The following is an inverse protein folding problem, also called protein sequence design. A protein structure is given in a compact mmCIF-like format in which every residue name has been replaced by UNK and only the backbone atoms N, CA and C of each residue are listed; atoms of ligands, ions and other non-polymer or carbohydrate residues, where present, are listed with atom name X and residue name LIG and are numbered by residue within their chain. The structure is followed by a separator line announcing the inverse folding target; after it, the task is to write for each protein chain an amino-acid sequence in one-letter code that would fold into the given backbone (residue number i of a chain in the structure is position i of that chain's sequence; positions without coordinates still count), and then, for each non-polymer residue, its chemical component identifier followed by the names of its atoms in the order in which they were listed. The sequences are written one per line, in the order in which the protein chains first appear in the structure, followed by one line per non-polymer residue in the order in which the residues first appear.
data_IF_970579045608
#
_entry.id   IF_970579045608
#
_cell.length_a   1.000
_cell.length_b   1.000
_cell.length_c   1.000
_cell.angle_alpha   90.00
_cell.angle_beta   90.00
_cell.angle_gamma   90.00
#
_symmetry.space_group_name_H-M   'P 1'
#
loop_
_entity.id
_entity.type
_entity.pdbx_description
1 polymer ?
#
# COMPACT_ATOMS: atom_id res chain seq x y z
N UNK A 1 5.14 19.94 -33.34
CA UNK A 1 5.16 19.38 -32.12
C UNK A 1 5.97 20.24 -31.02
N UNK A 2 5.57 20.64 -30.28
CA UNK A 2 5.44 21.56 -29.46
C UNK A 2 6.77 21.43 -28.70
N UNK A 3 6.53 20.83 -27.53
CA UNK A 3 7.44 20.74 -26.30
C UNK A 3 7.63 19.35 -26.06
N UNK A 4 8.50 18.80 -25.80
CA UNK A 4 9.05 16.79 -25.33
C UNK A 4 9.64 17.13 -24.17
N UNK A 5 8.68 16.03 -22.95
CA UNK A 5 9.13 15.61 -22.17
C UNK A 5 9.39 14.14 -22.36
N UNK A 6 11.16 13.94 -21.64
CA UNK A 6 11.42 12.91 -22.49
C UNK A 6 11.05 11.28 -21.04
N UNK A 7 10.74 12.03 -19.74
CA UNK A 7 10.42 11.15 -18.71
C UNK A 7 8.75 11.55 -18.72
N UNK A 8 8.52 9.69 -18.50
CA UNK A 8 7.15 9.24 -18.19
C UNK A 8 6.80 9.35 -16.40
N UNK A 9 7.95 8.66 -16.01
CA UNK A 9 7.80 8.36 -14.04
C UNK A 9 9.44 9.10 -13.98
N UNK A 10 9.19 9.41 -12.59
CA UNK A 10 10.33 9.93 -11.77
C UNK A 10 10.06 9.08 -10.93
N UNK A 11 11.08 8.20 -10.33
CA UNK A 11 11.48 7.10 -9.45
C UNK A 11 12.61 8.03 -8.44
N UNK A 12 11.98 7.97 -7.11
CA UNK A 12 12.74 8.25 -5.91
C UNK A 12 13.00 7.05 -4.83
N UNK A 13 14.43 7.18 -4.91
CA UNK A 13 14.35 6.20 -3.72
C UNK A 13 14.82 6.11 -2.79
N UNK A 14 14.06 5.08 -1.94
CA UNK A 14 14.40 4.91 -0.18
C UNK A 14 15.67 4.79 0.30
N UNK A 15 16.04 5.93 1.84
CA UNK A 15 14.73 5.63 2.54
C UNK A 15 13.75 7.07 2.42
N UNK A 16 12.60 6.89 2.38
CA UNK A 16 11.99 8.49 1.57
C UNK A 16 11.96 9.62 2.84
N UNK A 17 12.86 9.38 4.02
CA UNK A 17 13.39 10.16 5.46
C UNK A 17 14.35 11.30 4.78
N UNK A 18 14.76 11.62 3.53
CA UNK A 18 16.08 12.35 2.98
C UNK A 18 15.31 12.83 1.70
N UNK A 19 16.25 14.01 2.03
CA UNK A 19 15.88 14.62 0.10
C UNK A 19 16.19 13.94 -0.79
N UNK A 20 15.41 13.90 -1.54
CA UNK A 20 15.79 13.15 -3.21
C UNK A 20 15.67 14.03 -4.18
N UNK A 21 17.04 14.07 -5.25
CA UNK A 21 16.41 14.58 -6.75
C UNK A 21 16.32 13.74 -7.75
N UNK A 22 15.29 13.91 -8.91
CA UNK A 22 15.18 13.53 -9.96
C UNK A 22 15.33 14.45 -11.36
N UNK A 23 15.85 13.94 -12.32
CA UNK A 23 15.52 14.89 -13.63
C UNK A 23 15.23 14.83 -14.25
N UNK A 24 14.70 15.83 -14.59
CA UNK A 24 13.48 15.91 -16.14
C UNK A 24 13.91 16.67 -17.48
N UNK A 25 13.76 15.89 -18.47
CA UNK A 25 14.50 16.75 -19.51
C UNK A 25 13.46 17.25 -20.57
N UNK A 26 13.67 18.43 -20.38
CA UNK A 26 12.34 19.00 -21.56
C UNK A 26 13.43 19.37 -22.80
N UNK A 27 12.44 19.51 -24.06
CA UNK A 27 13.27 20.01 -25.43
C UNK A 27 12.18 20.58 -26.04
N UNK A 28 12.46 21.85 -26.77
CA UNK A 28 11.41 22.76 -27.77
C UNK A 28 11.63 22.39 -29.29
N UNK A 29 10.92 21.41 -29.91
CA UNK A 29 10.67 20.77 -31.07
C UNK A 29 10.31 21.23 -32.06
N UNK A 30 9.87 22.98 -31.38
CA UNK A 30 8.97 23.48 -32.91
C UNK A 30 9.78 23.66 -33.82
N UNK A 31 9.57 23.87 -34.86
CA UNK A 31 10.05 24.14 -35.93
C UNK A 31 9.44 25.71 -37.03
N UNK A 32 8.28 26.23 -35.91
CA UNK A 32 8.26 27.36 -36.28
C UNK A 32 8.66 28.33 -35.59
N UNK A 33 9.81 28.34 -35.24
CA UNK A 33 10.56 28.93 -34.80
C UNK A 33 9.93 30.33 -33.80
N UNK A 34 9.01 29.37 -32.68
CA UNK A 34 8.45 30.25 -31.75
C UNK A 34 8.82 29.31 -30.31
N UNK A 35 9.19 30.59 -29.85
CA UNK A 35 9.81 30.25 -28.23
C UNK A 35 8.42 29.55 -27.63
N UNK A 36 8.71 28.59 -26.23
CA UNK A 36 7.34 28.04 -25.20
C UNK A 36 8.00 28.65 -23.90
N UNK A 37 6.84 28.93 -23.38
CA UNK A 37 6.82 29.24 -21.68
C UNK A 37 6.22 27.82 -21.61
N UNK A 38 7.01 27.23 -20.12
CA UNK A 38 6.86 26.01 -19.27
C UNK A 38 6.69 26.70 -18.04
N UNK A 39 5.82 25.94 -16.72
CA UNK A 39 6.19 25.83 -15.66
C UNK A 39 5.47 24.07 -15.32
N UNK A 40 6.16 24.10 -13.75
CA UNK A 40 6.57 23.05 -12.92
C UNK A 40 5.43 23.11 -11.97
N UNK A 41 4.39 22.09 -12.08
CA UNK A 41 3.63 21.96 -10.83
C UNK A 41 3.41 20.75 -10.34
N UNK A 42 3.35 20.50 -8.91
CA UNK A 42 2.53 19.20 -8.35
C UNK A 42 1.23 19.19 -7.46
N UNK A 43 0.86 18.17 -7.75
CA UNK A 43 -0.48 18.08 -6.65
C UNK A 43 -0.23 17.65 -5.25
N UNK A 44 1.11 17.25 -4.75
CA UNK A 44 1.79 16.96 -3.79
C UNK A 44 3.03 18.36 -3.49
N UNK A 45 2.52 19.73 -3.41
CA UNK A 45 3.26 20.89 -3.73
C UNK A 45 4.47 21.22 -2.65
N UNK A 46 3.69 20.10 -1.28
CA UNK A 46 4.43 20.64 -0.06
C UNK A 46 5.90 19.53 -0.48
N UNK A 47 5.98 18.28 -0.92
CA UNK A 47 6.53 17.36 -0.73
C UNK A 47 8.12 17.73 -2.54
N UNK A 48 7.42 18.65 -3.16
CA UNK A 48 8.47 18.51 -3.92
C UNK A 48 8.81 20.24 -4.46
N UNK A 49 10.11 20.39 -5.16
CA UNK A 49 10.44 21.39 -5.24
C UNK A 49 11.13 21.66 -7.08
N UNK A 50 10.90 22.27 -7.90
CA UNK A 50 11.06 22.22 -9.25
C UNK A 50 12.32 23.17 -9.18
N UNK A 51 13.56 23.11 -10.05
CA UNK A 51 14.27 24.31 -10.39
C UNK A 51 15.69 23.84 -12.05
N UNK A 52 14.60 25.06 -13.06
CA UNK A 52 14.24 26.31 -12.67
C UNK A 52 12.64 25.63 -12.38
N UNK A 53 11.47 26.36 -11.96
CA UNK A 53 10.26 26.07 -11.61
C UNK A 53 9.13 26.54 -12.65
N UNK A 54 9.97 27.66 -13.65
CA UNK A 54 9.64 27.63 -14.66
C UNK A 54 10.16 28.31 -15.77
N UNK A 55 10.11 28.68 -16.74
CA UNK A 55 10.93 29.68 -18.19
C UNK A 55 10.37 29.78 -19.47
N UNK A 56 11.58 30.34 -20.14
CA UNK A 56 11.26 30.18 -21.46
C UNK A 56 11.99 29.47 -22.20
N UNK A 57 11.80 28.75 -23.41
CA UNK A 57 12.57 27.79 -24.05
C UNK A 57 12.47 28.18 -25.92
N UNK A 58 13.72 29.22 -26.27
CA UNK A 58 13.68 29.13 -27.37
C UNK A 58 13.99 27.56 -28.58
N UNK A 59 13.63 27.55 -29.43
CA UNK A 59 14.02 26.82 -30.66
C UNK A 59 14.70 26.15 -30.56
N UNK A 60 14.37 24.61 -30.30
CA UNK A 60 15.94 23.70 -30.85
C UNK A 60 16.39 23.66 -28.66
N UNK A 61 15.74 24.42 -27.98
CA UNK A 61 16.39 24.32 -27.05
C UNK A 61 15.95 23.21 -25.90
N UNK A 62 16.99 22.68 -25.33
CA UNK A 62 16.92 21.96 -24.45
C UNK A 62 17.35 22.12 -23.25
N UNK A 63 16.50 21.69 -21.97
CA UNK A 63 17.11 21.74 -20.54
C UNK A 63 16.52 21.40 -19.63
N UNK A 64 17.32 21.03 -18.60
CA UNK A 64 16.85 20.05 -17.18
C UNK A 64 16.23 20.80 -16.24
N UNK A 65 15.36 20.58 -16.13
CA UNK A 65 14.39 20.35 -14.17
C UNK A 65 15.11 19.42 -13.07
N UNK A 66 15.30 19.95 -11.94
CA UNK A 66 15.71 19.50 -11.22
C UNK A 66 14.50 19.62 -10.31
N UNK A 67 14.26 17.77 -10.01
CA UNK A 67 12.53 18.12 -9.30
C UNK A 67 13.59 17.41 -8.16
N UNK A 68 12.94 18.41 -6.77
CA UNK A 68 13.47 18.02 -5.66
C UNK A 68 12.06 17.11 -5.00
N UNK A 69 12.79 16.38 -4.09
CA UNK A 69 11.43 15.28 -3.30
C UNK A 69 12.01 16.19 -1.73
N UNK A 70 11.10 16.55 -1.15
CA UNK A 70 11.74 17.28 0.30
C UNK A 70 11.69 15.61 1.39
N UNK A 71 12.41 15.69 2.23
CA UNK A 71 12.61 14.58 3.48
C UNK A 71 10.92 14.57 4.33
N UNK A 72 10.29 13.51 4.08
CA UNK A 72 8.99 12.89 4.86
C UNK A 72 9.56 12.94 6.16
N UNK A 73 8.38 13.09 7.04
CA UNK A 73 8.90 12.82 8.23
C UNK A 73 8.81 11.46 9.43
N UNK A 74 8.18 10.46 8.25
CA UNK A 74 8.42 9.26 8.35
C UNK A 74 8.40 8.72 6.80
N UNK A 75 9.04 7.04 6.90
CA UNK A 75 9.53 6.46 5.56
C UNK A 75 8.19 5.40 5.63
N UNK A 76 7.53 5.90 4.59
CA UNK A 76 5.71 4.96 4.35
C UNK A 76 6.20 3.60 4.11
N UNK A 77 5.39 2.84 4.22
CA UNK A 77 5.77 1.15 3.75
C UNK A 77 5.82 1.38 2.04
N UNK A 78 7.06 0.00 2.17
CA UNK A 78 7.58 -0.40 0.82
C UNK A 78 6.17 -0.68 -0.08
N UNK A 79 5.18 -1.34 0.21
CA UNK A 79 3.73 -1.49 -0.35
C UNK A 79 2.61 -0.69 -0.87
N UNK A 80 3.36 0.66 -0.33
CA UNK A 80 2.52 1.77 -0.76
C UNK A 80 2.61 2.93 -1.95
N UNK A 81 1.67 3.13 -3.08
CA UNK A 81 1.66 3.17 -4.31
C UNK A 81 1.60 5.15 -4.24
N UNK A 82 2.89 5.48 -4.84
CA UNK A 82 2.60 6.45 -4.96
C UNK A 82 1.62 7.27 -5.64
N UNK A 83 0.98 8.48 -5.53
CA UNK A 83 -0.06 8.95 -6.71
C UNK A 83 0.34 9.91 -6.63
N UNK A 84 1.78 10.51 -6.63
CA UNK A 84 2.15 12.40 -7.03
C UNK A 84 2.69 12.16 -8.08
N UNK A 85 2.27 13.55 -8.72
CA UNK A 85 2.20 13.70 -10.30
C UNK A 85 2.96 15.28 -10.49
N UNK A 86 3.87 15.27 -11.19
CA UNK A 86 4.59 16.27 -11.67
C UNK A 86 3.74 16.65 -13.16
N UNK A 87 3.45 18.06 -13.06
CA UNK A 87 2.79 18.52 -14.31
C UNK A 87 3.41 19.56 -15.19
N UNK A 88 3.93 19.02 -16.31
CA UNK A 88 4.46 20.35 -17.08
C UNK A 88 3.66 21.08 -17.96
N UNK A 89 3.39 22.28 -17.29
CA UNK A 89 2.40 23.12 -18.21
C UNK A 89 3.17 23.92 -18.79
N UNK A 90 2.48 24.29 -20.55
CA UNK A 90 3.43 25.02 -21.47
C UNK A 90 2.14 25.60 -22.12
N UNK A 91 3.11 26.86 -22.77
CA UNK A 91 2.55 27.81 -23.35
C UNK A 91 3.05 27.77 -24.90
N UNK A 92 2.81 27.19 -26.09
CA UNK A 92 3.38 27.39 -27.24
C UNK A 92 3.28 28.56 -28.00
N UNK A 93 3.84 28.90 -29.05
CA UNK A 93 4.00 29.90 -29.99
C UNK A 93 4.01 31.35 -29.57
N UNK A 94 4.94 31.63 -28.61
CA UNK A 94 5.60 32.88 -28.10
C UNK A 94 6.15 33.30 -29.11
N UNK A 95 6.35 35.00 -29.04
CA UNK A 95 7.15 35.90 -29.37
C UNK A 95 8.67 35.52 -28.20
N UNK A 96 9.81 35.67 -28.62
CA UNK A 96 11.08 35.38 -28.01
C UNK A 96 11.44 36.19 -26.57
N UNK A 97 10.74 37.08 -26.83
CA UNK A 97 10.92 38.49 -26.48
C UNK A 97 9.60 38.82 -24.98
N UNK A 98 8.88 37.79 -24.63
CA UNK A 98 7.58 37.87 -23.61
C UNK A 98 7.99 38.02 -22.41
N UNK A 99 7.34 38.41 -21.59
CA UNK A 99 7.63 38.68 -20.35
C UNK A 99 7.25 37.71 -19.33
N UNK A 100 7.53 36.26 -19.12
CA UNK A 100 7.42 35.74 -18.36
C UNK A 100 6.54 35.77 -17.51
N UNK A 101 6.46 36.31 -16.11
CA UNK A 101 5.81 37.44 -15.32
C UNK A 101 4.05 37.38 -15.27
N UNK A 102 4.27 38.50 -17.02
CA UNK A 102 3.14 38.73 -17.01
C UNK A 102 2.63 38.09 -17.89
N UNK A 103 2.41 36.88 -18.67
CA UNK A 103 2.26 35.95 -19.33
C UNK A 103 1.65 34.69 -18.57
N UNK A 104 1.98 34.55 -17.48
CA UNK A 104 1.05 33.65 -16.12
C UNK A 104 0.54 34.44 -15.67
N UNK A 105 0.58 35.51 -15.10
CA UNK A 105 -0.33 35.96 -14.57
C UNK A 105 -1.96 36.29 -14.84
N UNK A 106 -1.28 36.51 -16.69
CA UNK A 106 -2.47 36.94 -17.43
C UNK A 106 -3.44 35.03 -17.79
N UNK A 107 -2.67 33.94 -18.08
CA UNK A 107 -3.24 32.50 -17.99
C UNK A 107 -3.50 32.28 -16.34
N UNK A 108 -3.17 32.65 -15.40
CA UNK A 108 -4.15 32.53 -13.97
C UNK A 108 -5.43 33.34 -13.90
N UNK A 109 -5.64 34.53 -14.30
CA UNK A 109 -6.34 35.86 -14.45
C UNK A 109 -7.31 34.62 -15.34
N UNK A 110 -7.00 34.55 -16.42
CA UNK A 110 -8.25 34.21 -17.48
C UNK A 110 -7.93 32.68 -18.38
N UNK A 111 -8.34 32.03 -17.01
CA UNK A 111 -7.92 30.45 -16.86
C UNK A 111 -9.11 29.90 -18.71
N UNK A 112 -10.47 30.74 -18.51
CA UNK A 112 -11.13 29.92 -19.69
C UNK A 112 -10.53 30.30 -20.75
N UNK A 113 -10.17 31.69 -20.69
CA UNK A 113 -9.64 32.07 -22.12
C UNK A 113 -8.44 30.95 -22.64
N UNK A 114 -7.36 30.73 -21.52
CA UNK A 114 -6.09 29.86 -21.84
C UNK A 114 -6.37 28.57 -21.55
N UNK A 115 -7.41 28.07 -21.15
CA UNK A 115 -7.22 26.60 -21.29
C UNK A 115 -7.07 25.81 -22.44
N UNK A 116 -7.70 26.44 -23.57
CA UNK A 116 -7.76 25.92 -25.00
C UNK A 116 -5.76 25.85 -25.43
N UNK A 117 -4.87 26.65 -24.62
CA UNK A 117 -3.73 27.03 -25.06
C UNK A 117 -2.57 26.87 -24.29
N UNK A 118 -2.91 26.37 -23.00
CA UNK A 118 -2.11 25.89 -22.41
C UNK A 118 -2.33 24.42 -22.34
N UNK A 119 -1.12 23.74 -23.08
CA UNK A 119 -0.78 22.03 -22.82
C UNK A 119 -0.58 21.50 -22.12
N UNK A 120 -0.84 20.32 -21.69
CA UNK A 120 -0.02 19.68 -20.70
C UNK A 120 0.41 18.45 -20.47
N UNK A 121 2.01 18.13 -20.01
CA UNK A 121 1.84 16.91 -19.19
C UNK A 121 2.36 16.44 -18.44
N UNK A 122 2.21 14.95 -17.99
CA UNK A 122 1.86 14.29 -16.59
C UNK A 122 3.13 13.29 -16.21
N UNK A 123 3.90 13.81 -15.40
CA UNK A 123 4.70 12.94 -15.13
C UNK A 123 4.43 12.14 -14.04
N UNK A 124 4.43 11.01 -13.81
CA UNK A 124 4.28 9.85 -12.74
C UNK A 124 5.44 9.73 -11.59
N UNK A 125 5.32 10.26 -9.91
CA UNK A 125 6.49 9.75 -9.49
C UNK A 125 6.22 8.32 -9.18
N UNK A 126 7.55 7.76 -8.50
CA UNK A 126 6.96 6.09 -7.91
C UNK A 126 8.18 6.10 -6.91
N UNK A 127 7.67 5.46 -5.81
CA UNK A 127 9.12 5.05 -4.65
C UNK A 127 9.74 4.12 -4.87
N UNK A 128 10.80 3.96 -5.20
CA UNK A 128 11.85 2.68 -5.36
C UNK A 128 11.29 1.79 -4.38
N UNK A 129 11.34 0.12 -4.43
CA UNK A 129 11.43 -0.23 -3.17
C UNK A 129 12.64 -0.76 -3.25
N UNK A 130 13.42 -0.53 -1.72
CA UNK A 130 14.97 -0.85 -1.49
C UNK A 130 15.67 -2.50 -2.75
N UNK A 131 16.41 -2.38 -3.41
CA UNK A 131 16.82 -3.20 -4.12
C UNK A 131 17.20 -4.77 -3.19
N UNK A 132 17.40 -4.25 -2.05
CA UNK A 132 17.70 -5.29 -1.27
C UNK A 132 16.40 -6.27 -0.71
N UNK A 133 15.53 -5.70 -0.62
CA UNK A 133 14.20 -6.10 0.14
C UNK A 133 13.09 -6.55 -1.53
N UNK A 134 13.68 -6.14 -2.57
CA UNK A 134 13.24 -6.76 -4.05
C UNK A 134 13.82 -7.55 -4.22
N UNK A 135 15.37 -8.64 -4.03
CA UNK A 135 15.70 -9.45 -3.71
C UNK A 135 15.69 -10.86 -3.16
N UNK A 136 15.38 -9.96 -2.08
CA UNK A 136 14.65 -10.61 -1.06
C UNK A 136 13.29 -11.28 -0.97
N UNK A 137 12.43 -10.57 -1.42
CA UNK A 137 11.14 -10.89 -2.27
C UNK A 137 10.86 -11.97 -3.13
N UNK A 138 12.01 -11.44 -4.42
CA UNK A 138 11.72 -12.63 -5.94
C UNK A 138 12.82 -13.86 -5.33
N UNK A 139 14.07 -14.29 -4.31
CA UNK A 139 14.49 -15.31 -3.64
C UNK A 139 13.50 -15.89 -2.69
N UNK A 140 12.37 -15.23 -2.28
CA UNK A 140 11.17 -15.73 -1.53
C UNK A 140 10.10 -16.21 -2.44
N UNK A 141 9.66 -15.54 -3.56
CA UNK A 141 8.43 -16.16 -4.60
C UNK A 141 9.17 -17.05 -5.02
N UNK A 142 10.75 -17.05 -5.63
CA UNK A 142 11.11 -18.29 -6.27
C UNK A 142 10.69 -19.47 -5.33
N UNK A 143 11.46 -19.50 -4.27
CA UNK A 143 11.68 -20.48 -3.33
C UNK A 143 9.86 -21.33 -2.88
N UNK A 144 9.31 -20.42 -2.83
CA UNK A 144 8.03 -20.70 -2.44
C UNK A 144 7.22 -21.10 -3.76
N UNK A 145 7.69 -20.96 -5.07
CA UNK A 145 7.37 -21.47 -6.38
C UNK A 145 7.74 -23.44 -6.26
N UNK A 146 8.95 -23.38 -5.75
CA UNK A 146 9.06 -24.60 -5.36
C UNK A 146 8.78 -25.80 -4.04
N UNK A 147 8.23 -24.72 -3.46
CA UNK A 147 7.52 -25.68 -2.11
C UNK A 147 8.45 -25.35 -0.93
N UNK A 148 9.60 -24.02 -0.83
CA UNK A 148 10.38 -24.70 0.01
C UNK A 148 10.24 -23.53 1.18
N UNK A 149 10.67 -23.61 2.08
CA UNK A 149 10.13 -23.18 3.44
C UNK A 149 11.29 -22.33 3.72
N UNK A 150 11.38 -21.18 4.15
CA UNK A 150 12.10 -20.28 4.89
C UNK A 150 11.66 -19.60 5.98
N UNK A 151 12.86 -19.70 7.10
CA UNK A 151 13.36 -19.16 8.35
C UNK A 151 14.44 -17.90 7.88
N UNK A 152 13.56 -16.31 7.78
CA UNK A 152 13.97 -15.95 8.14
C UNK A 152 14.45 -15.02 9.60
N UNK A 153 16.31 -14.86 9.95
CA UNK A 153 16.13 -13.85 11.08
C UNK A 153 15.87 -12.35 11.31
N UNK A 154 14.63 -12.73 12.30
CA UNK A 154 14.44 -11.08 12.42
C UNK A 154 14.96 -9.90 12.97
N UNK A 155 16.12 -10.23 13.31
CA UNK A 155 16.89 -8.92 13.95
C UNK A 155 17.92 -8.44 12.85
N UNK A 156 18.50 -9.83 12.04
CA UNK A 156 19.98 -9.45 11.16
C UNK A 156 19.13 -9.23 9.55
N UNK A 157 17.93 -10.06 8.90
CA UNK A 157 17.46 -9.94 7.68
C UNK A 157 18.35 -11.50 6.96
N UNK A 158 18.82 -11.99 7.68
CA UNK A 158 19.72 -13.49 7.43
C UNK A 158 18.33 -14.63 7.02
N UNK A 159 19.07 -15.30 5.98
CA UNK A 159 18.19 -16.33 5.84
C UNK A 159 19.21 -17.37 6.42
N UNK A 160 18.53 -18.77 7.70
CA UNK A 160 19.29 -19.65 7.71
C UNK A 160 18.86 -20.83 7.61
N UNK A 161 17.92 -21.76 7.49
CA UNK A 161 17.70 -22.59 7.11
C UNK A 161 16.77 -23.28 5.64
N UNK A 162 16.74 -24.14 4.58
CA UNK A 162 15.82 -24.82 4.22
C UNK A 162 15.30 -25.94 4.27
N UNK A 163 14.03 -26.02 4.21
CA UNK A 163 13.22 -27.60 4.54
C UNK A 163 12.92 -28.14 2.91
N UNK A 164 13.23 -29.18 2.31
CA UNK A 164 13.01 -29.70 2.06
C UNK A 164 12.02 -30.64 2.03
N UNK A 165 10.37 -30.62 1.48
CA UNK A 165 9.10 -31.55 1.77
C UNK A 165 9.47 -32.83 1.32
N UNK A 166 10.01 -33.78 2.05
CA UNK A 166 10.80 -35.15 2.40
C UNK A 166 8.82 -35.79 1.96
N UNK A 167 8.61 -36.70 1.10
CA UNK A 167 7.46 -36.96 0.42
C UNK A 167 7.26 -39.04 0.94
N UNK A 168 6.61 -38.35 1.97
CA UNK A 168 6.24 -39.69 2.81
C UNK A 168 5.73 -40.89 2.02
N UNK A 169 6.19 -41.88 0.92
CA UNK A 169 4.94 -42.89 0.84
C UNK A 169 5.36 -44.26 0.85
N UNK A 170 5.04 -44.86 2.03
CA UNK A 170 5.26 -46.04 2.39
C UNK A 170 4.23 -46.59 2.07
N UNK A 171 4.66 -48.02 1.42
CA UNK A 171 3.56 -48.81 0.70
C UNK A 171 2.91 -49.92 1.75
N UNK A 172 2.24 -50.59 2.19
CA UNK A 172 1.12 -51.08 2.78
C UNK A 172 1.41 -52.64 1.62
N UNK A 173 1.68 -53.72 2.49
CA UNK A 173 2.03 -55.06 1.93
C UNK A 173 0.85 -56.14 1.75
N UNK A 174 0.72 -57.18 1.02
CA UNK A 174 -0.29 -58.29 1.36
C UNK A 174 0.70 -59.37 0.18
N UNK A 175 0.39 -60.08 0.92
CA UNK A 175 0.98 -62.03 1.02
C UNK A 175 0.26 -62.55 -0.18
N UNK A 176 1.15 -63.40 -0.91
CA UNK A 176 1.00 -64.33 -0.79
C UNK A 176 1.97 -66.09 -1.72
N UNK A 177 2.36 -67.04 -0.55
CA UNK A 177 2.80 -68.34 -1.70
C UNK A 177 4.10 -68.19 -2.69
N UNK A 178 5.12 -68.96 -2.77
CA UNK A 178 5.71 -70.30 -2.56
C UNK A 178 6.45 -70.89 -3.84
N UNK A 179 7.35 -71.66 -2.71
CA UNK A 179 8.03 -72.72 -3.54
C UNK A 179 9.27 -72.57 -4.81
N UNK A 180 10.21 -72.62 -4.12
CA UNK A 180 11.67 -73.40 -4.84
C UNK A 180 12.84 -73.15 -5.81
N UNK A 181 14.16 -73.19 -5.44
CA UNK A 181 15.18 -73.43 -5.28
C UNK A 181 15.97 -72.95 -6.90
N UNK A 182 17.74 -73.25 -6.69
CA UNK A 182 18.42 -72.27 -6.67
C UNK A 182 19.22 -73.13 -7.81
N UNK A 183 20.07 -72.03 -8.56
CA UNK A 183 21.88 -72.06 -9.00
C UNK A 183 22.59 -71.61 -9.39
N UNK A 184 23.32 -70.80 -9.15
CA UNK A 184 25.24 -70.28 -10.04
C UNK A 184 25.29 -68.89 -10.58
N UNK A 185 26.02 -68.71 -10.30
CA UNK A 185 27.72 -68.13 -10.49
C UNK A 185 26.93 -67.52 -12.09
N UNK A 186 27.53 -66.46 -12.87
CA UNK A 186 29.00 -65.67 -13.29
C UNK A 186 28.69 -64.66 -13.90
N UNK A 187 29.71 -63.77 -13.72
CA UNK A 187 30.32 -62.46 -14.77
C UNK A 187 29.93 -61.84 -15.55
N UNK A 188 30.27 -60.63 -16.03
CA UNK A 188 30.35 -59.65 -17.18
C UNK A 188 29.58 -58.95 -17.51
N UNK A 189 30.21 -57.65 -17.50
CA UNK A 189 29.54 -56.14 -18.15
C UNK A 189 29.73 -56.56 -19.59
N UNK A 190 29.66 -55.26 -20.37
CA UNK A 190 29.25 -54.40 -20.66
C UNK A 190 28.01 -53.44 -21.38
N UNK A 191 27.76 -52.19 -20.95
CA UNK A 191 27.17 -50.97 -21.31
C UNK A 191 25.97 -50.92 -22.97
N UNK A 192 24.76 -50.98 -22.81
CA UNK A 192 23.85 -50.38 -23.92
C UNK A 192 23.19 -49.67 -23.62
N UNK A 193 23.32 -48.00 -24.19
CA UNK A 193 22.17 -47.26 -23.96
C UNK A 193 21.35 -46.94 -24.94
N UNK A 194 19.95 -46.63 -24.35
CA UNK A 194 18.61 -47.59 -25.12
C UNK A 194 17.73 -46.00 -24.27
N UNK A 195 17.60 -45.03 -25.28
CA UNK A 195 16.71 -43.89 -24.97
C UNK A 195 15.08 -44.93 -24.91
N UNK A 196 14.12 -44.24 -23.57
CA UNK A 196 12.75 -44.35 -23.64
C UNK A 196 12.33 -43.32 -23.57
N UNK A 197 11.43 -42.30 -24.36
CA UNK A 197 10.13 -41.99 -24.60
C UNK A 197 9.59 -41.99 -23.14
N UNK A 198 9.08 -41.28 -22.69
CA UNK A 198 7.84 -41.61 -21.98
C UNK A 198 6.84 -40.30 -22.71
N UNK A 199 5.63 -41.65 -22.88
CA UNK A 199 4.32 -41.21 -23.18
C UNK A 199 3.55 -40.17 -21.78
N UNK A 200 2.93 -38.70 -22.36
CA UNK A 200 1.84 -38.26 -21.03
C UNK A 200 0.09 -39.16 -22.05
N UNK A 201 -0.68 -39.44 -20.47
CA UNK A 201 -1.82 -39.52 -21.14
C UNK A 201 -2.76 -38.38 -20.54
N UNK A 202 -3.07 -38.11 -21.77
CA UNK A 202 -4.39 -37.68 -21.96
C UNK A 202 -5.23 -38.14 -21.36
N UNK A 203 -6.67 -37.51 -20.00
CA UNK A 203 -7.82 -37.36 -20.18
C UNK A 203 -8.31 -37.23 -18.84
N UNK A 204 -8.90 -35.74 -18.87
CA UNK A 204 -10.45 -35.50 -18.05
C UNK A 204 -11.01 -35.46 -17.08
N UNK A 205 -10.94 -34.44 -16.18
CA UNK A 205 -12.70 -34.26 -15.40
C UNK A 205 -12.58 -35.21 -14.13
N UNK A 206 -12.71 -34.20 -13.18
CA UNK A 206 -13.76 -33.97 -11.64
C UNK A 206 -13.19 -33.89 -10.60
N UNK A 207 -13.02 -32.53 -10.11
CA UNK A 207 -13.13 -32.19 -8.43
C UNK A 207 -12.67 -30.80 -8.21
N UNK A 208 -14.11 -30.06 -8.40
CA UNK A 208 -13.92 -28.98 -7.48
C UNK A 208 -13.70 -29.12 -6.52
N UNK A 209 -13.61 -28.34 -5.16
CA UNK A 209 -13.62 -27.98 -3.87
C UNK A 209 -12.57 -28.91 -2.97
N UNK A 210 -11.90 -28.53 -2.90
CA UNK A 210 -11.03 -28.04 -1.71
C UNK A 210 -9.55 -27.64 -1.26
N UNK A 211 -9.48 -26.11 -1.80
CA UNK A 211 -8.27 -25.46 -1.04
C UNK A 211 -7.95 -24.85 0.22
N UNK A 212 -7.90 -25.60 1.11
CA UNK A 212 -7.48 -25.66 2.50
C UNK A 212 -7.00 -25.00 2.55
N UNK A 213 -7.05 -23.83 3.47
CA UNK A 213 -6.74 -22.75 4.67
C UNK A 213 -4.95 -22.45 4.65
N UNK A 214 -4.23 -23.27 3.80
CA UNK A 214 -3.00 -23.30 5.07
C UNK A 214 -1.50 -22.53 4.10
N UNK A 215 -1.94 -21.77 2.68
CA UNK A 215 -0.98 -20.76 1.81
C UNK A 215 -1.17 -19.26 2.60
N UNK A 216 -1.53 -18.88 3.60
CA UNK A 216 -1.65 -17.12 3.81
C UNK A 216 -0.65 -17.23 4.73
N UNK A 217 0.69 -17.73 5.11
CA UNK A 217 1.35 -17.69 6.18
C UNK A 217 3.36 -17.36 5.67
N UNK A 218 3.06 -16.41 4.61
CA UNK A 218 4.83 -15.94 4.18
C UNK A 218 4.86 -14.52 4.07
N UNK A 219 3.89 -13.60 4.20
CA UNK A 219 4.58 -11.70 3.68
C UNK A 219 3.25 -11.11 4.30
N UNK A 220 3.87 -9.72 5.12
CA UNK A 220 2.97 -8.70 5.87
C UNK A 220 3.40 -8.44 6.71
N UNK A 221 4.59 -8.02 7.54
CA UNK A 221 5.07 -7.54 8.92
C UNK A 221 4.45 -6.13 8.96
N UNK A 222 3.43 -5.45 8.80
CA UNK A 222 3.14 -3.94 8.96
C UNK A 222 2.03 -3.63 10.04
N UNK A 223 1.08 -5.17 10.60
CA UNK A 223 -0.12 -5.36 11.57
C UNK A 223 0.13 -3.81 12.38
N UNK A 224 -1.37 -3.83 13.09
CA UNK A 224 -1.29 -2.94 14.50
C UNK A 224 -0.31 -3.67 15.22
N UNK A 225 0.81 -3.37 15.88
CA UNK A 225 1.55 -4.33 16.92
C UNK A 225 0.54 -4.26 18.76
N UNK A 226 0.43 -5.60 18.97
CA UNK A 226 0.13 -5.18 20.62
C UNK A 226 1.20 -4.41 20.95
N UNK A 227 1.31 -3.39 21.03
CA UNK A 227 2.18 -2.40 21.68
C UNK A 227 2.28 -2.00 23.36
N UNK A 228 2.53 -3.10 23.99
CA UNK A 228 2.34 -2.71 25.56
C UNK A 228 3.49 -1.65 26.10
N UNK A 229 3.20 -1.07 24.79
CA UNK A 229 4.13 0.43 25.55
C UNK A 229 3.40 0.98 26.73
N UNK A 230 3.89 1.49 27.83
CA UNK A 230 3.38 2.63 28.94
C UNK A 230 3.42 3.43 28.21
N UNK A 231 2.21 4.10 27.89
CA UNK A 231 2.10 5.08 27.40
C UNK A 231 1.14 6.24 28.22
N UNK A 232 2.39 7.20 28.98
CA UNK A 232 1.61 8.51 29.90
C UNK A 232 0.98 9.09 29.92
N UNK A 233 0.55 9.37 28.79
CA UNK A 233 -0.29 10.51 27.88
C UNK A 233 -1.86 10.15 28.59
N UNK A 234 -2.21 10.98 28.95
CA UNK A 234 -3.64 11.32 29.16
C UNK A 234 -4.45 11.60 28.14
N UNK A 235 -4.97 10.66 27.51
CA UNK A 235 -5.91 10.62 26.15
C UNK A 235 -7.55 11.40 26.45
N UNK A 236 -7.81 12.63 25.55
CA UNK A 236 -8.67 12.88 26.13
C UNK A 236 -10.22 12.45 25.46
N UNK A 237 -10.11 11.57 24.58
CA UNK A 237 -10.95 10.50 24.32
C UNK A 237 -10.54 9.10 24.54
N UNK A 238 -11.61 8.22 25.22
CA UNK A 238 -11.25 6.87 25.05
C UNK A 238 -11.00 6.22 23.33
N UNK A 239 -12.18 6.77 22.54
CA UNK A 239 -11.64 6.06 21.51
C UNK A 239 -12.03 7.19 20.10
N UNK A 240 -11.69 7.02 19.00
CA UNK A 240 -12.20 7.84 17.69
C UNK A 240 -12.70 6.68 16.94
N UNK A 241 -14.04 6.89 16.03
CA UNK A 241 -14.89 6.18 15.39
C UNK A 241 -14.69 6.72 14.01
N UNK A 242 -14.21 6.05 13.10
CA UNK A 242 -13.90 6.24 11.24
C UNK A 242 -15.27 5.37 10.99
N UNK A 243 -15.45 5.81 9.79
CA UNK A 243 -16.65 5.75 9.24
C UNK A 243 -16.98 5.62 8.17
N UNK A 244 -17.05 5.88 7.12
CA UNK A 244 -17.88 6.26 5.96
C UNK A 244 -19.44 7.15 6.30
N UNK A 245 -19.89 7.93 5.14
CA UNK A 245 -20.99 8.60 5.42
C UNK A 245 -22.33 7.48 5.25
N UNK A 246 -22.65 6.59 4.48
CA UNK A 246 -22.98 5.81 4.39
C UNK A 246 -23.03 4.77 5.61
N UNK A 247 -22.33 4.40 6.35
CA UNK A 247 -22.56 3.55 7.73
C UNK A 247 -22.99 4.90 9.41
N UNK A 248 -23.28 6.11 8.85
CA UNK A 248 -23.80 6.83 9.68
C UNK A 248 -24.73 6.37 10.62
N UNK A 249 -25.27 5.73 10.29
CA UNK A 249 -26.58 5.13 11.10
C UNK A 249 -26.17 3.73 12.47
N UNK A 250 -25.35 3.26 12.02
CA UNK A 250 -24.39 2.19 12.75
C UNK A 250 -23.33 2.93 13.43
N UNK A 251 -22.44 3.76 12.84
CA UNK A 251 -22.24 4.71 13.77
C UNK A 251 -22.79 5.77 14.86
N UNK A 252 -23.78 6.02 14.46
CA UNK A 252 -24.77 6.38 15.70
C UNK A 252 -25.21 5.59 17.09
N UNK A 253 -25.64 3.85 16.33
CA UNK A 253 -25.72 3.39 17.32
C UNK A 253 -24.74 3.00 18.49
N UNK A 254 -23.18 2.80 17.47
CA UNK A 254 -22.39 2.75 17.96
C UNK A 254 -21.85 4.07 19.17
N UNK A 255 -21.89 4.81 19.06
CA UNK A 255 -21.88 6.24 19.65
C UNK A 255 -22.22 5.97 20.75
N UNK A 256 -23.96 5.88 20.52
CA UNK A 256 -24.64 5.86 21.59
C UNK A 256 -24.51 5.02 22.92
N UNK A 257 -24.09 3.53 21.75
CA UNK A 257 -23.41 2.59 22.83
C UNK A 257 -22.14 2.66 23.76
N UNK A 258 -21.08 3.50 23.23
CA UNK A 258 -20.19 3.46 24.21
C UNK A 258 -20.28 4.61 25.05
N UNK A 259 -21.23 6.24 24.58
CA UNK A 259 -21.08 7.31 25.74
C UNK A 259 -22.02 6.57 27.02
N UNK A 260 -23.36 5.92 26.38
CA UNK A 260 -24.16 5.92 27.67
C UNK A 260 -23.35 4.33 28.65
N UNK A 261 -22.07 3.99 28.21
CA UNK A 261 -21.70 2.93 29.02
C UNK A 261 -20.08 3.93 29.19
N UNK A 262 -20.14 5.24 29.68
CA UNK A 262 -19.51 5.95 30.26
C UNK A 262 -18.02 5.92 29.69
N UNK A 263 -17.87 5.81 28.06
CA UNK A 263 -16.56 5.93 27.54
C UNK A 263 -16.97 7.59 26.75
N UNK A 264 -15.99 8.38 26.70
CA UNK A 264 -15.57 9.30 25.90
C UNK A 264 -15.24 9.11 24.38
N UNK A 265 -16.28 9.59 23.58
CA UNK A 265 -15.84 8.76 22.10
C UNK A 265 -15.76 10.30 21.33
N UNK A 266 -14.79 9.88 20.66
CA UNK A 266 -14.33 11.06 18.74
C UNK A 266 -14.93 10.84 17.84
N UNK A 267 -15.78 11.30 17.29
CA UNK A 267 -16.70 11.19 15.93
C UNK A 267 -16.86 12.40 14.86
N UNK A 268 -16.62 12.71 13.77
CA UNK A 268 -16.40 13.63 12.77
C UNK A 268 -17.70 14.65 13.07
N UNK A 269 -18.83 14.23 13.07
CA UNK A 269 -19.77 14.69 13.37
C UNK A 269 -20.50 15.75 14.27
N UNK A 270 -19.89 15.63 15.09
CA UNK A 270 -19.65 16.22 16.83
C UNK A 270 -18.42 17.03 16.81
N UNK A 271 -17.72 16.55 16.52
CA UNK A 271 -15.84 17.03 17.18
C UNK A 271 -15.22 17.83 16.29
N UNK A 272 -15.67 17.18 14.50
CA UNK A 272 -14.90 17.96 13.28
C UNK A 272 -15.51 19.38 13.46
N UNK A 273 -14.13 20.46 13.10
CA UNK A 273 -14.20 22.17 13.48
C UNK A 273 -13.10 22.65 12.42
N UNK A 274 -13.70 23.35 12.30
CA UNK A 274 -12.34 24.39 10.84
C UNK A 274 -11.69 23.38 10.23
N UNK A 275 -10.59 23.27 9.69
CA UNK A 275 -9.66 22.50 9.12
C UNK A 275 -9.75 20.97 9.17
N UNK A 276 -10.38 20.48 8.21
CA UNK A 276 -11.03 18.71 8.24
C UNK A 276 -9.65 18.24 8.88
N UNK A 277 -8.39 18.10 7.58
CA UNK A 277 -7.47 16.98 8.07
C UNK A 277 -6.76 16.93 9.42
N UNK A 278 -6.42 18.67 10.03
CA UNK A 278 -5.96 18.43 11.40
C UNK A 278 -6.81 18.58 12.09
N UNK A 279 -8.46 18.44 11.91
CA UNK A 279 -8.87 18.01 13.18
C UNK A 279 -9.59 16.76 13.18
N UNK A 280 -9.17 16.04 11.77
CA UNK A 280 -8.98 14.10 11.95
C UNK A 280 -7.58 13.41 12.78
N UNK A 281 -6.47 14.83 11.99
CA UNK A 281 -5.40 14.21 12.71
C UNK A 281 -5.14 14.02 14.15
N UNK A 282 -5.42 15.59 14.69
CA UNK A 282 -6.25 15.22 15.89
C UNK A 282 -6.99 14.78 17.51
N UNK A 283 -8.01 14.32 16.35
CA UNK A 283 -8.85 13.81 16.45
C UNK A 283 -8.28 12.02 17.07
N UNK A 284 -7.40 11.11 16.14
CA UNK A 284 -7.12 10.19 15.89
C UNK A 284 -5.49 10.12 17.24
N UNK A 285 -4.99 11.50 16.96
CA UNK A 285 -3.98 11.53 18.18
C UNK A 285 -4.33 12.04 19.95
N UNK A 286 -5.66 12.29 19.86
CA UNK A 286 -6.12 12.50 21.33
C UNK A 286 -7.09 11.55 21.80
N UNK A 287 -7.14 10.20 20.92
CA UNK A 287 -7.72 9.21 21.30
C UNK A 287 -6.72 8.12 21.38
N UNK A 288 -7.23 7.58 22.52
CA UNK A 288 -6.44 6.02 23.09
C UNK A 288 -6.98 5.47 21.88
N UNK A 289 -7.92 4.66 21.45
CA UNK A 289 -8.37 3.38 20.89
C UNK A 289 -8.88 4.04 19.55
N UNK A 290 -8.40 3.79 18.02
CA UNK A 290 -8.87 4.29 17.05
C UNK A 290 -10.11 2.90 16.33
N UNK A 291 -11.23 3.00 15.88
CA UNK A 291 -12.64 1.92 15.73
C UNK A 291 -12.90 2.62 14.36
N UNK A 292 -12.31 1.94 13.13
CA UNK A 292 -12.76 1.44 11.92
C UNK A 292 -13.82 1.12 11.59
N UNK A 293 -14.61 1.35 11.10
CA UNK A 293 -15.92 0.32 10.57
C UNK A 293 -15.80 0.36 9.04
N UNK A 294 -15.28 -1.12 8.62
CA UNK A 294 -14.87 -1.12 7.13
C UNK A 294 -16.13 -1.65 6.30
N UNK A 295 -16.46 -0.85 5.45
CA UNK A 295 -17.41 -1.00 4.88
C UNK A 295 -16.52 -1.31 2.74
N UNK A 296 -17.94 -1.46 2.01
CA UNK A 296 -17.00 -1.07 0.71
C UNK A 296 -17.11 0.61 0.14
N UNK A 297 -17.79 1.08 0.85
CA UNK A 297 -17.75 2.42 1.17
C UNK A 297 -17.13 3.14 1.59
N UNK A 298 -16.12 2.93 2.83
CA UNK A 298 -14.92 3.09 3.45
C UNK A 298 -13.86 3.46 2.76
N UNK A 299 -13.40 2.17 1.55
CA UNK A 299 -12.28 2.15 0.82
C UNK A 299 -12.36 2.93 0.07
N UNK A 300 -13.90 3.54 -0.48
CA UNK A 300 -13.70 4.36 -2.17
C UNK A 300 -13.31 5.51 -1.40
N UNK A 301 -14.02 6.09 -0.02
CA UNK A 301 -13.70 7.33 0.57
C UNK A 301 -11.77 7.34 0.80
N UNK A 302 -11.25 8.43 0.29
CA UNK A 302 -9.85 9.50 1.26
C UNK A 302 -9.74 9.89 1.72
N UNK A 303 -10.58 10.48 2.98
CA UNK A 303 -10.74 10.94 4.14
C UNK A 303 -10.66 8.98 4.87
N UNK A 304 -11.51 8.72 5.00
CA UNK A 304 -11.79 7.14 5.72
C UNK A 304 -10.05 7.01 5.44
N UNK A 305 -9.63 6.27 4.51
CA UNK A 305 -8.23 5.94 4.04
C UNK A 305 -7.33 6.76 4.64
N UNK A 306 -7.18 7.96 4.34
CA UNK A 306 -6.39 8.89 5.36
C UNK A 306 -6.49 9.12 7.02
N UNK A 307 -7.73 8.16 7.59
CA UNK A 307 -7.81 8.39 8.90
C UNK A 307 -6.77 7.18 9.44
N UNK A 308 -7.26 5.76 8.33
CA UNK A 308 -6.88 4.28 8.96
C UNK A 308 -5.28 4.44 8.24
N UNK A 309 -4.90 5.18 7.90
CA UNK A 309 -3.45 5.15 7.58
C UNK A 309 -2.49 6.82 8.04
N UNK A 310 -3.24 7.62 9.03
CA UNK A 310 -2.85 7.90 10.18
C UNK A 310 -2.81 7.05 11.72
N UNK A 311 -3.88 7.23 11.53
CA UNK A 311 -3.73 5.72 12.72
C UNK A 311 -2.50 4.59 12.87
N UNK A 312 -2.90 3.55 11.63
CA UNK A 312 -1.85 3.02 11.87
C UNK A 312 -0.22 3.50 11.94
N UNK A 313 0.28 4.76 11.12
CA UNK A 313 1.26 5.39 11.46
C UNK A 313 1.79 5.78 12.70
N UNK A 314 0.69 5.97 13.32
CA UNK A 314 0.75 6.20 15.02
C UNK A 314 1.10 4.98 15.88
N UNK A 315 0.79 4.04 15.43
CA UNK A 315 0.68 2.65 15.61
C UNK A 315 -0.55 2.53 16.83
N UNK A 316 -1.71 3.26 16.83
CA UNK A 316 -2.88 3.19 17.54
C UNK A 316 -3.14 1.78 17.73
N UNK A 317 -4.16 1.52 18.84
CA UNK A 317 -4.47 0.29 19.00
C UNK A 317 -6.03 0.40 18.49
N UNK A 318 -6.81 -0.60 17.89
CA UNK A 318 -7.79 -0.76 17.12
C UNK A 318 -8.74 -1.90 17.28
N UNK A 319 -9.60 -1.60 17.04
CA UNK A 319 -11.03 -2.02 17.35
C UNK A 319 -11.76 -2.52 16.15
N UNK A 320 -11.57 -3.35 15.45
CA UNK A 320 -12.19 -3.51 13.85
C UNK A 320 -13.54 -3.92 13.75
N UNK A 321 -14.34 -3.46 13.08
CA UNK A 321 -15.67 -3.54 12.77
C UNK A 321 -15.86 -3.81 11.37
N UNK A 322 -16.43 -4.63 11.05
CA UNK A 322 -16.07 -5.22 9.15
C UNK A 322 -17.48 -5.52 8.79
N UNK A 323 -18.42 -4.65 8.05
CA UNK A 323 -19.83 -5.09 7.30
C UNK A 323 -18.85 -6.38 6.67
N UNK A 324 -20.04 -7.16 6.21
CA UNK A 324 -20.37 -8.06 4.99
C UNK A 324 -19.79 -7.62 3.83
N UNK A 325 -18.71 -7.92 3.22
CA UNK A 325 -18.13 -7.82 1.81
C UNK A 325 -16.69 -8.23 1.98
N UNK A 326 -15.94 -8.47 0.21
CA UNK A 326 -14.44 -8.65 0.25
C UNK A 326 -13.69 -7.34 1.04
N UNK A 327 -12.85 -7.62 2.07
CA UNK A 327 -12.00 -6.88 1.79
C UNK A 327 -10.95 -6.50 0.86
N UNK A 328 -11.01 -5.35 0.72
CA UNK A 328 -9.58 -5.76 -0.66
C UNK A 328 -8.04 -5.49 -0.21
N UNK A 329 -7.54 -6.27 -1.24
CA UNK A 329 -6.21 -6.75 -1.13
C UNK A 329 -5.37 -5.44 -0.26
N UNK A 330 -5.28 -4.34 -0.76
CA UNK A 330 -4.80 -3.67 0.53
C UNK A 330 -4.78 -3.47 1.54
N UNK A 331 -6.36 -3.27 2.31
CA UNK A 331 -6.75 -3.55 3.39
C UNK A 331 -6.11 -4.70 4.24
N UNK A 332 -6.13 -5.91 3.54
CA UNK A 332 -5.51 -7.12 4.23
C UNK A 332 -4.24 -7.08 4.14
N UNK A 333 -3.35 -6.36 3.39
CA UNK A 333 -1.94 -6.24 4.06
C UNK A 333 -1.68 -4.87 4.87
N UNK A 334 -2.69 -4.21 5.22
CA UNK A 334 -2.79 -3.24 6.37
C UNK A 334 -3.23 -4.04 7.85
N UNK A 335 -3.69 -4.64 8.02
CA UNK A 335 -4.68 -5.58 8.48
C UNK A 335 -3.72 -6.92 9.20
N UNK A 336 -3.41 -7.33 8.14
CA UNK A 336 -2.29 -8.78 8.72
C UNK A 336 -3.36 -9.18 9.39
N UNK A 337 -2.85 -9.80 10.66
CA UNK A 337 -4.10 -10.88 11.39
C UNK A 337 -4.94 -10.27 12.58
N UNK A 338 -4.97 -9.37 12.01
CA UNK A 338 -5.99 -8.38 13.16
C UNK A 338 -7.38 -9.08 13.14
N UNK A 339 -7.83 -9.34 14.38
CA UNK A 339 -9.42 -9.95 14.97
C UNK A 339 -10.17 -8.50 14.42
N UNK A 340 -11.16 -8.75 13.97
CA UNK A 340 -11.93 -8.30 13.66
C UNK A 340 -13.63 -8.68 14.12
N UNK A 341 -14.63 -7.30 14.35
CA UNK A 341 -16.02 -8.22 14.27
C UNK A 341 -16.76 -7.58 13.58
N UNK A 342 -17.13 -9.01 12.83
CA UNK A 342 -18.18 -8.78 11.96
C UNK A 342 -19.72 -7.77 12.62
N UNK A 343 -19.76 -6.78 11.93
CA UNK A 343 -21.28 -6.24 12.21
C UNK A 343 -22.66 -6.16 11.15
N UNK A 344 -23.52 -6.28 11.40
CA UNK A 344 -24.76 -5.81 10.10
C UNK A 344 -24.64 -4.41 9.78
N UNK A 345 -25.58 -3.95 9.39
CA UNK A 345 -26.39 -2.66 9.63
C UNK A 345 -26.93 -2.40 10.77
N UNK A 346 -26.85 -2.73 11.56
CA UNK A 346 -27.72 -2.56 13.29
C UNK A 346 -26.40 -3.25 13.92
N UNK A 347 -26.29 -2.65 15.03
CA UNK A 347 -25.73 -3.46 15.93
C UNK A 347 -26.91 -4.25 16.76
N UNK A 348 -26.97 -5.17 16.77
CA UNK A 348 -27.04 -6.68 17.90
C UNK A 348 -26.74 -6.56 18.93
N UNK A 349 -27.19 -7.07 20.35
CA UNK A 349 -26.80 -6.80 21.57
C UNK A 349 -25.45 -7.60 21.47
N UNK A 350 -25.30 -8.51 20.75
CA UNK A 350 -24.10 -9.88 21.47
C UNK A 350 -22.75 -9.37 20.46
N UNK A 351 -22.83 -8.44 19.31
CA UNK A 351 -21.93 -7.82 18.93
C UNK A 351 -21.80 -6.46 19.63
N UNK A 352 -22.71 -5.82 20.06
CA UNK A 352 -23.09 -4.78 21.36
C UNK A 352 -21.89 -5.16 22.18
N UNK A 353 -21.87 -6.22 23.33
CA UNK A 353 -21.58 -6.58 24.23
C UNK A 353 -20.00 -7.10 23.90
N UNK A 354 -19.67 -7.38 22.88
CA UNK A 354 -18.00 -7.54 22.55
C UNK A 354 -17.31 -6.82 22.24
N UNK A 355 -18.26 -5.90 21.82
CA UNK A 355 -17.34 -4.25 21.48
C UNK A 355 -16.98 -3.61 22.68
N UNK A 356 -18.02 -3.85 24.06
CA UNK A 356 -17.24 -3.34 25.11
C UNK A 356 -16.36 -4.68 25.81
N UNK A 357 -16.48 -5.40 25.60
CA UNK A 357 -15.79 -6.31 26.18
C UNK A 357 -14.24 -5.79 25.97
N UNK A 358 -13.77 -5.66 24.37
CA UNK A 358 -12.66 -5.37 24.23
C UNK A 358 -12.53 -3.96 24.54
N UNK A 359 -13.52 -3.27 24.37
CA UNK A 359 -13.10 -1.72 25.07
C UNK A 359 -12.48 -1.44 26.26
N UNK A 360 -13.06 -2.26 27.29
CA UNK A 360 -12.65 -2.79 28.47
C UNK A 360 -11.12 -3.13 28.78
N UNK A 361 -10.99 -4.54 27.89
CA UNK A 361 -9.80 -4.64 27.99
C UNK A 361 -8.70 -3.81 27.43
N UNK A 362 -9.25 -3.13 26.18
CA UNK A 362 -8.18 -2.32 25.25
C UNK A 362 -7.85 -0.54 26.20
N UNK A 363 -8.65 -0.27 27.04
CA UNK A 363 -8.11 0.94 27.48
C UNK A 363 -7.76 0.86 29.05
N UNK A 364 -6.55 0.91 29.11
CA UNK A 364 -6.29 0.75 30.51
C UNK A 364 -6.59 1.86 31.11
N UNK A 365 -8.05 1.90 31.86
CA UNK A 365 -7.94 2.74 32.83
C UNK A 365 -7.13 2.94 33.39
N UNK A 366 -6.36 3.73 33.98
CA UNK A 366 -5.42 4.04 35.55
C UNK A 366 -6.73 4.09 36.69
N UNK A 367 -7.19 2.67 36.96
CA UNK A 367 -7.96 3.04 38.16
C UNK A 367 -6.31 3.59 39.48
N UNK A 368 -7.28 4.75 39.89
CA UNK A 368 -6.41 5.99 40.83
C UNK A 368 -5.88 4.93 42.02
#
# INVERSE_FOLDING_TARGET
MTLTVTEDILEFRRPLTRTSQQTLHLSNTATDNKAIAFRILSNASENYNATPARGLMTPGESLTVEIERHAMQYDIPAAFLCHDIIYVEFIPGLAPDVALSELWNRADKAKEVYANVIEKKVVKCTFDADPSVMDLLNSVLVLSAVGVAIEVDKQTNKIFKFFAKESDDQPEGNKSVGEENPCEITHQAPATIIERKLNLPENTSKAMNQCTHETALQLGSVGFRESTRSYCHAYKFDAMISLASTDRRLGEELYTLLISSGYSVWVYWIHMKGNMDKSMVDGIKQSSLFIPILSDDYYGRTDCMFELQTASADSKRAVILKKPGPLPPTILAHLGRLQYIEVGDHLDDVTACRILELMETSILRHTP
#
